data_IF_304922956969
#
_entry.id   IF_304922956969
#
_cell.length_a   1.000
_cell.length_b   1.000
_cell.length_c   1.000
_cell.angle_alpha   90.00
_cell.angle_beta   90.00
_cell.angle_gamma   90.00
#
_symmetry.space_group_name_H-M   'P 1'
#
loop_
_entity.id
_entity.type
_entity.pdbx_description
1 polymer ?
#
# COMPACT_ATOMS: atom_id res chain seq x y z
N UNK A 1 13.09 -4.02 1.19
CA UNK A 1 11.87 -4.62 2.57
C UNK A 1 11.86 -3.60 3.22
N UNK A 2 10.23 -3.21 3.93
CA UNK A 2 9.45 -2.64 4.26
C UNK A 2 10.09 -2.28 5.97
N UNK A 3 9.86 -1.21 6.01
CA UNK A 3 10.73 -0.57 7.84
C UNK A 3 8.94 -0.07 8.34
N UNK A 4 8.54 -0.75 9.31
CA UNK A 4 7.52 -0.31 9.80
C UNK A 4 7.73 0.46 11.33
N UNK A 5 9.37 0.66 11.66
CA UNK A 5 9.67 1.73 12.73
C UNK A 5 8.94 2.86 12.32
N UNK A 6 8.68 3.65 11.68
CA UNK A 6 8.19 5.13 11.67
C UNK A 6 6.45 5.22 11.88
N UNK A 7 5.96 3.93 11.09
CA UNK A 7 4.75 3.80 11.61
C UNK A 7 4.42 3.28 12.85
N UNK A 8 5.13 2.71 13.78
CA UNK A 8 5.06 2.19 14.75
C UNK A 8 5.03 3.16 15.45
N UNK A 9 6.17 3.94 15.50
CA UNK A 9 6.67 5.22 16.16
C UNK A 9 5.33 6.18 16.24
N UNK A 10 4.49 6.53 15.18
CA UNK A 10 3.74 7.27 15.13
C UNK A 10 2.48 6.84 14.64
N UNK A 11 1.77 6.54 14.78
CA UNK A 11 0.65 5.09 14.79
C UNK A 11 -0.76 5.56 13.75
N UNK A 12 -0.96 7.26 14.36
CA UNK A 12 -1.50 7.81 13.74
C UNK A 12 -1.61 8.38 11.80
N UNK A 13 -0.35 8.06 11.35
CA UNK A 13 0.20 8.00 10.24
C UNK A 13 -0.99 6.67 9.15
N UNK A 14 -1.27 6.00 10.32
CA UNK A 14 -2.60 4.94 9.49
C UNK A 14 -3.32 5.14 9.15
N UNK A 15 -4.13 6.26 9.39
CA UNK A 15 -4.71 7.00 9.06
C UNK A 15 -5.06 8.06 7.65
N UNK A 16 -3.86 8.31 7.51
CA UNK A 16 -3.31 9.14 6.31
C UNK A 16 -3.00 7.83 5.39
N UNK A 17 -2.76 6.97 5.41
CA UNK A 17 -2.90 5.58 4.75
C UNK A 17 -4.10 5.06 4.09
N UNK A 18 -5.31 4.99 5.34
CA UNK A 18 -6.64 4.84 5.39
C UNK A 18 -7.05 5.45 4.16
N UNK A 19 -6.94 7.15 4.27
CA UNK A 19 -7.38 8.02 3.27
C UNK A 19 -6.26 8.19 1.93
N UNK A 20 -5.68 7.98 1.98
CA UNK A 20 -4.73 7.21 0.78
C UNK A 20 -5.16 6.65 -0.56
N UNK A 21 -6.53 5.48 0.67
CA UNK A 21 -7.21 4.65 -0.32
C UNK A 21 -8.65 5.18 -1.04
N UNK A 22 -8.77 6.26 -0.64
CA UNK A 22 -9.94 6.89 -1.57
C UNK A 22 -9.52 6.96 -2.72
N UNK A 23 -8.37 7.12 -3.35
CA UNK A 23 -8.02 6.81 -4.89
C UNK A 23 -8.58 5.84 -5.74
N UNK A 24 -8.77 4.43 -5.31
CA UNK A 24 -9.06 3.39 -5.66
C UNK A 24 -10.56 3.42 -5.95
N UNK A 25 -11.37 3.81 -4.78
CA UNK A 25 -12.76 4.30 -4.69
C UNK A 25 -13.13 5.23 -5.74
N UNK A 26 -12.76 6.72 -5.77
CA UNK A 26 -12.63 7.42 -6.80
C UNK A 26 -12.38 6.67 -8.45
N UNK A 27 -11.23 6.31 -8.95
CA UNK A 27 -10.81 5.00 -10.26
C UNK A 27 -11.82 4.58 -10.13
N UNK A 28 -12.77 3.38 -9.63
CA UNK A 28 -13.39 2.59 -9.80
C UNK A 28 -14.82 3.48 -9.98
N UNK A 29 -15.31 3.86 -9.18
CA UNK A 29 -16.31 4.82 -9.22
C UNK A 29 -16.06 5.67 -11.20
N UNK A 30 -15.14 6.29 -11.30
CA UNK A 30 -15.41 6.93 -12.78
C UNK A 30 -15.07 5.80 -13.67
N UNK A 31 -14.40 4.69 -13.50
CA UNK A 31 -14.61 3.34 -14.76
C UNK A 31 -15.87 2.77 -14.85
N UNK A 32 -16.63 2.66 -13.59
CA UNK A 32 -18.17 2.30 -13.79
C UNK A 32 -18.97 3.35 -14.57
N UNK A 33 -18.97 4.66 -14.14
CA UNK A 33 -19.78 5.84 -14.21
C UNK A 33 -19.07 5.45 -15.69
N UNK A 34 -18.13 5.64 -16.54
CA UNK A 34 -17.90 5.46 -18.11
C UNK A 34 -18.70 5.05 -18.99
N UNK A 35 -19.36 3.73 -18.61
CA UNK A 35 -20.08 2.81 -19.17
C UNK A 35 -19.35 1.79 -20.27
N UNK A 36 -18.27 2.21 -19.88
CA UNK A 36 -17.43 0.70 -20.75
C UNK A 36 -16.43 -0.21 -20.08
N UNK A 37 -16.71 -0.15 -18.90
CA UNK A 37 -16.04 -1.42 -18.50
C UNK A 37 -17.46 -2.40 -16.99
N UNK A 38 -17.33 -3.59 -16.88
CA UNK A 38 -18.13 -3.95 -16.12
C UNK A 38 -17.86 -4.04 -14.49
N UNK A 39 -18.30 -3.90 -13.51
CA UNK A 39 -17.65 -4.02 -12.11
C UNK A 39 -16.36 -4.85 -11.73
N UNK A 40 -16.46 -5.60 -12.21
CA UNK A 40 -14.74 -6.69 -12.12
C UNK A 40 -13.47 -5.78 -12.65
N UNK A 41 -13.74 -5.75 -13.91
CA UNK A 41 -13.07 -4.55 -15.15
C UNK A 41 -12.73 -3.25 -14.22
N UNK A 42 -13.82 -2.63 -13.85
CA UNK A 42 -13.66 -1.31 -13.29
C UNK A 42 -12.94 -1.66 -11.30
N UNK A 43 -13.10 -2.63 -11.04
CA UNK A 43 -12.49 -2.94 -9.64
C UNK A 43 -10.82 -3.30 -9.67
N UNK A 44 -10.61 -4.04 -11.24
CA UNK A 44 -9.34 -4.33 -11.31
C UNK A 44 -8.26 -3.14 -11.71
N UNK A 45 -9.09 -1.81 -12.05
CA UNK A 45 -8.36 -0.35 -12.96
C UNK A 45 -8.43 0.35 -11.67
N UNK A 46 -9.61 0.05 -10.63
CA UNK A 46 -9.39 1.18 -9.57
C UNK A 46 -8.11 0.81 -8.23
N UNK A 47 -7.45 -0.51 -8.77
CA UNK A 47 -6.83 -0.61 -7.74
C UNK A 47 -5.52 -0.02 -7.83
N UNK A 48 -5.33 0.49 -9.06
CA UNK A 48 -3.98 1.17 -9.92
C UNK A 48 -3.82 2.50 -8.87
N UNK A 49 -5.55 3.07 -8.35
CA UNK A 49 -5.12 4.31 -7.57
C UNK A 49 -4.42 3.82 -6.01
N UNK A 50 -4.05 2.64 -6.25
CA UNK A 50 -3.35 1.96 -4.09
C UNK A 50 -2.72 2.40 -4.51
N UNK A 51 -1.76 2.45 -5.79
CA UNK A 51 -0.39 2.63 -6.15
C UNK A 51 0.82 1.48 -5.86
N UNK A 52 0.20 0.28 -5.75
CA UNK A 52 1.16 -1.41 -5.38
C UNK A 52 0.87 -1.88 -6.24
N UNK A 53 1.81 -2.19 -6.77
CA UNK A 53 2.40 -3.02 -8.22
C UNK A 53 1.41 -4.73 -8.24
N UNK A 54 2.22 -5.22 -7.00
CA UNK A 54 2.10 -6.53 -7.13
C UNK A 54 0.69 -6.45 -6.97
N UNK A 55 0.39 -5.99 -5.97
CA UNK A 55 -1.69 -5.90 -5.43
C UNK A 55 -2.60 -5.71 -6.44
N UNK A 56 -1.91 -5.23 -7.47
CA UNK A 56 -2.81 -4.67 -8.72
C UNK A 56 -2.55 -5.77 -9.73
N UNK A 57 -1.40 -6.71 -9.87
CA UNK A 57 -1.68 -7.62 -10.41
C UNK A 57 -2.49 -8.82 -10.19
N UNK A 58 -1.74 -8.77 -8.59
CA UNK A 58 -2.82 -10.04 -7.92
C UNK A 58 -4.09 -9.82 -8.34
N UNK A 59 -4.99 -8.86 -8.36
CA UNK A 59 -5.90 -8.54 -8.09
C UNK A 59 -6.48 -8.59 -9.64
N UNK A 60 -6.13 -8.05 -10.53
CA UNK A 60 -6.20 -8.10 -11.93
C UNK A 60 -6.15 -9.44 -12.59
N UNK A 61 -5.55 -10.22 -11.97
CA UNK A 61 -5.10 -11.64 -12.59
C UNK A 61 -6.23 -12.87 -12.20
N UNK A 62 -6.96 -12.29 -11.03
CA UNK A 62 -8.33 -12.95 -10.65
C UNK A 62 -9.67 -12.63 -11.27
N UNK A 63 -9.83 -11.20 -11.29
CA UNK A 63 -11.04 -10.31 -11.84
C UNK A 63 -11.06 -9.88 -13.02
N UNK A 64 -9.92 -9.58 -13.54
CA UNK A 64 -9.89 -9.16 -14.75
C UNK A 64 -8.89 -9.54 -15.98
N UNK A 65 -8.11 -10.72 -15.57
CA UNK A 65 -6.81 -11.56 -16.40
C UNK A 65 -6.80 -10.59 -17.88
N UNK A 66 -7.32 -10.80 -18.71
CA UNK A 66 -7.48 -10.22 -20.00
C UNK A 66 -7.38 -8.78 -19.97
N UNK A 67 -7.08 -7.89 -18.98
CA UNK A 67 -6.73 -6.56 -18.88
C UNK A 67 -5.54 -5.93 -18.07
N UNK A 68 -4.92 -7.67 -17.81
CA UNK A 68 -3.54 -7.50 -17.06
C UNK A 68 -2.64 -6.86 -17.50
N UNK A 69 -2.12 -7.12 -18.70
CA UNK A 69 -1.38 -6.45 -19.31
C UNK A 69 -1.39 -5.03 -19.36
N UNK A 70 -2.75 -4.36 -19.24
CA UNK A 70 -2.38 -2.97 -19.58
C UNK A 70 -2.74 -2.07 -18.65
N UNK A 71 -3.67 -3.01 -17.85
CA UNK A 71 -3.46 -2.74 -15.94
C UNK A 71 -1.46 -2.19 -15.44
N UNK A 72 -0.72 -3.86 -15.41
CA UNK A 72 0.64 -3.63 -14.87
C UNK A 72 1.22 -2.59 -15.89
N UNK A 73 0.88 -2.57 -17.06
CA UNK A 73 1.63 -1.00 -17.79
C UNK A 73 1.20 0.34 -16.89
N UNK A 74 0.23 0.32 -16.85
CA UNK A 74 -0.36 1.45 -16.40
C UNK A 74 -0.04 1.98 -15.10
N UNK A 75 -0.13 0.96 -13.85
CA UNK A 75 -0.18 0.80 -12.54
C UNK A 75 1.69 1.17 -12.65
N UNK A 76 2.98 1.11 -13.03
CA UNK A 76 4.10 0.89 -12.85
C UNK A 76 4.36 2.43 -13.61
N UNK A 77 3.77 2.60 -14.69
CA UNK A 77 4.25 3.89 -15.53
C UNK A 77 4.19 4.97 -14.68
N UNK A 78 2.25 4.97 -14.28
CA UNK A 78 1.75 6.04 -13.25
C UNK A 78 3.17 6.41 -12.13
N UNK A 79 3.31 4.96 -11.11
CA UNK A 79 4.11 4.96 -10.27
C UNK A 79 5.20 5.54 -10.24
N UNK A 80 6.00 5.56 -11.43
CA UNK A 80 7.52 6.72 -12.17
C UNK A 80 6.51 7.89 -12.20
N UNK A 81 5.63 8.57 -12.49
CA UNK A 81 5.02 9.03 -12.95
C UNK A 81 5.01 10.60 -11.13
N UNK A 82 4.86 9.72 -10.55
CA UNK A 82 4.54 10.34 -8.90
C UNK A 82 5.48 11.33 -8.60
N UNK A 83 7.06 11.91 -9.34
CA UNK A 83 7.78 12.72 -8.62
C UNK A 83 6.68 13.73 -9.71
N UNK A 84 6.07 13.82 -10.66
CA UNK A 84 5.53 14.89 -11.57
C UNK A 84 4.38 15.44 -10.94
N UNK A 85 3.53 14.16 -10.58
CA UNK A 85 1.87 14.80 -10.46
C UNK A 85 1.95 14.70 -9.08
N UNK A 86 2.47 14.43 -8.65
CA UNK A 86 2.02 14.80 -6.94
C UNK A 86 2.88 16.48 -6.53
N UNK A 87 4.03 17.02 -6.93
CA UNK A 87 4.21 18.21 -6.22
C UNK A 87 3.28 19.21 -6.92
N UNK A 88 2.91 19.46 -7.76
CA UNK A 88 1.86 20.08 -8.22
C UNK A 88 0.71 20.07 -7.73
N UNK A 89 -0.08 19.02 -6.82
CA UNK A 89 -0.53 18.81 -6.51
C UNK A 89 -0.72 19.01 -5.03
N UNK A 90 0.44 19.06 -4.47
CA UNK A 90 0.88 19.56 -3.11
C UNK A 90 0.90 21.17 -3.18
N UNK A 91 0.99 21.40 -4.16
CA UNK A 91 1.42 22.99 -4.30
C UNK A 91 0.16 24.02 -4.14
N UNK A 92 -0.88 23.10 -4.79
CA UNK A 92 -2.18 23.68 -5.25
C UNK A 92 -2.99 23.30 -3.75
N UNK A 93 -3.00 22.55 -2.83
CA UNK A 93 -3.89 22.09 -1.93
C UNK A 93 -3.27 22.26 -0.48
N UNK A 94 -2.18 23.06 -0.30
CA UNK A 94 -1.36 22.86 1.22
C UNK A 94 -1.03 24.25 0.76
N UNK A 95 -0.62 25.16 2.13
CA UNK A 95 -0.22 26.32 2.42
C UNK A 95 1.26 26.15 2.89
N UNK A 96 1.97 27.34 2.61
CA UNK A 96 3.20 27.98 3.14
C UNK A 96 3.82 27.28 5.09
N UNK A 97 2.36 27.63 5.72
CA UNK A 97 2.61 27.86 6.45
C UNK A 97 2.46 26.24 7.15
N UNK A 98 1.39 25.53 6.63
CA UNK A 98 1.42 23.94 6.59
C UNK A 98 3.01 23.08 6.08
N UNK A 99 3.42 23.27 5.19
CA UNK A 99 4.44 23.28 4.98
C UNK A 99 6.22 23.52 5.35
N UNK A 100 5.93 24.16 6.58
CA UNK A 100 7.08 24.90 7.58
C UNK A 100 6.78 23.62 9.08
N UNK A 101 6.14 23.27 9.47
CA UNK A 101 5.72 22.79 10.60
C UNK A 101 6.66 21.59 10.55
N UNK A 102 7.60 21.35 11.59
CA UNK A 102 8.48 20.95 12.22
C UNK A 102 8.40 19.86 12.76
N UNK A 103 8.42 18.91 11.87
CA UNK A 103 8.04 17.40 12.38
C UNK A 103 9.07 17.12 13.48
N UNK A 104 8.27 16.04 14.47
CA UNK A 104 9.18 16.01 16.12
C UNK A 104 9.82 14.92 15.65
N UNK A 105 10.98 14.27 16.12
CA UNK A 105 11.50 12.86 16.54
C UNK A 105 10.55 11.89 16.48
N UNK A 106 10.89 10.98 15.52
CA UNK A 106 9.84 9.99 16.17
C UNK A 106 10.54 9.01 17.39
N UNK A 107 9.58 8.25 17.85
CA UNK A 107 9.63 7.56 19.75
C UNK A 107 10.49 6.58 19.18
N UNK A 108 11.49 5.93 19.75
CA UNK A 108 12.42 4.67 19.58
C UNK A 108 11.09 3.53 19.34
N UNK A 109 11.36 2.50 18.55
CA UNK A 109 10.53 1.24 18.66
C UNK A 109 11.20 0.16 19.28
N UNK A 110 11.29 -0.12 20.42
CA UNK A 110 11.40 -1.25 20.97
C UNK A 110 11.40 -2.78 19.65
N UNK A 111 12.47 -3.52 20.24
CA UNK A 111 12.59 -5.04 19.20
C UNK A 111 11.30 -6.11 18.92
N UNK A 112 10.69 -5.91 20.57
CA UNK A 112 9.76 -6.71 20.55
C UNK A 112 8.47 -6.29 19.80
N UNK A 113 8.17 -5.02 20.00
CA UNK A 113 7.28 -3.93 19.18
C UNK A 113 7.39 -4.34 17.75
N UNK A 114 8.50 -4.02 16.92
CA UNK A 114 9.15 -4.50 15.67
C UNK A 114 8.60 -5.96 15.67
N UNK A 115 8.68 -7.21 16.46
CA UNK A 115 8.85 -8.29 16.19
C UNK A 115 7.22 -8.87 16.45
N UNK A 116 6.55 -8.56 17.20
CA UNK A 116 4.80 -8.76 17.20
C UNK A 116 4.03 -7.56 16.46
N UNK A 117 4.44 -6.30 15.97
CA UNK A 117 3.29 -6.04 15.21
C UNK A 117 3.01 -6.97 13.67
N UNK A 118 3.95 -7.52 12.80
CA UNK A 118 3.50 -8.51 12.04
C UNK A 118 3.07 -9.68 12.43
N UNK A 119 2.58 -10.00 13.30
CA UNK A 119 2.53 -11.13 13.85
C UNK A 119 0.53 -10.52 13.91
N UNK A 120 0.86 -9.82 14.90
CA UNK A 120 -0.81 -8.99 15.37
C UNK A 120 -1.49 -8.44 14.46
N UNK A 121 -1.06 -7.86 13.48
CA UNK A 121 -1.85 -7.50 12.10
C UNK A 121 -2.14 -8.48 11.10
N UNK A 122 -1.41 -9.85 11.04
CA UNK A 122 -1.60 -11.16 9.95
C UNK A 122 -3.09 -11.43 11.00
N UNK A 123 -2.60 -11.62 12.56
CA UNK A 123 -3.72 -12.19 13.12
C UNK A 123 -5.76 -11.50 12.73
N UNK A 124 -5.65 -10.32 13.03
CA UNK A 124 -6.21 -9.19 13.12
C UNK A 124 -6.88 -9.08 11.88
N UNK A 125 -5.96 -9.36 10.92
CA UNK A 125 -6.64 -8.90 9.28
C UNK A 125 -7.00 -9.97 9.10
N UNK A 126 -6.31 -11.41 9.31
CA UNK A 126 -7.26 -12.24 8.72
C UNK A 126 -8.16 -12.91 9.39
N UNK A 127 -8.83 -12.22 10.54
CA UNK A 127 -10.15 -12.62 11.06
C UNK A 127 -11.31 -11.60 10.99
N UNK A 128 -10.55 -10.39 10.32
CA UNK A 128 -11.93 -9.40 9.81
C UNK A 128 -11.98 -9.06 8.22
N UNK A 129 -10.98 -9.53 7.43
CA UNK A 129 -10.84 -9.82 5.96
C UNK A 129 -10.23 -10.58 5.70
N UNK A 130 -10.56 -12.03 5.66
CA UNK A 130 -10.22 -13.26 5.45
C UNK A 130 -9.83 -13.13 3.97
N UNK A 131 -10.12 -12.56 2.89
CA UNK A 131 -9.71 -12.62 1.48
C UNK A 131 -8.30 -11.49 1.05
N UNK A 132 -8.30 -10.64 2.59
CA UNK A 132 -6.77 -10.51 2.35
C UNK A 132 -5.45 -10.74 2.84
N UNK A 133 -6.03 -12.05 3.40
CA UNK A 133 -4.90 -12.64 4.38
C UNK A 133 -3.97 -12.78 3.82
N UNK A 134 -4.23 -13.77 2.29
CA UNK A 134 -3.02 -13.60 1.62
C UNK A 134 -1.58 -12.96 1.16
N UNK A 135 -2.70 -11.69 0.75
CA UNK A 135 -1.76 -10.42 0.73
C UNK A 135 -1.16 -9.97 1.54
N UNK A 136 -1.77 -9.92 3.33
CA UNK A 136 -0.93 -9.18 4.15
C UNK A 136 -0.21 -10.39 5.03
N UNK A 137 -0.48 -11.33 5.19
CA UNK A 137 0.13 -12.65 5.70
C UNK A 137 1.76 -12.69 4.70
N UNK A 138 1.96 -12.67 3.36
CA UNK A 138 2.83 -12.89 2.64
C UNK A 138 4.04 -11.35 3.15
N UNK A 139 3.34 -10.50 2.76
CA UNK A 139 3.96 -9.19 3.38
C UNK A 139 4.38 -8.85 4.72
N UNK A 140 3.95 -9.53 5.93
CA UNK A 140 4.11 -9.66 7.18
C UNK A 140 5.10 -10.68 7.87
N UNK A 141 4.60 -11.64 6.83
CA UNK A 141 6.08 -12.83 6.93
C UNK A 141 7.61 -11.89 6.43
N UNK A 142 6.99 -11.24 4.99
CA UNK A 142 8.73 -10.68 4.86
C UNK A 142 9.24 -9.76 5.74
N UNK A 143 8.40 -8.88 6.01
CA UNK A 143 8.65 -8.05 7.55
C UNK A 143 9.42 -8.85 8.72
N UNK A 144 8.59 -10.20 9.53
CA UNK A 144 9.14 -11.02 10.27
C UNK A 144 10.70 -11.63 10.31
N UNK A 145 11.28 -12.02 9.01
CA UNK A 145 12.21 -12.28 8.49
C UNK A 145 12.98 -11.05 8.81
N UNK A 146 12.74 -9.86 8.19
CA UNK A 146 13.81 -8.64 8.60
C UNK A 146 14.01 -8.51 10.08
N UNK A 147 12.89 -8.28 11.03
CA UNK A 147 12.75 -8.30 12.16
C UNK A 147 13.53 -8.89 13.11
N UNK A 148 13.22 -10.33 12.70
CA UNK A 148 13.45 -11.35 13.52
C UNK A 148 15.26 -11.50 13.97
N UNK A 149 16.37 -10.90 12.73
CA UNK A 149 17.47 -10.91 12.80
C UNK A 149 18.18 -12.22 13.21
N UNK A 150 17.38 -13.59 12.96
CA UNK A 150 18.02 -15.27 13.00
C UNK A 150 17.63 -15.84 12.09
N UNK A 151 16.87 -15.27 10.82
CA UNK A 151 17.00 -15.77 9.24
C UNK A 151 17.74 -14.65 8.39
N UNK A 152 18.80 -14.38 8.51
CA UNK A 152 19.45 -13.54 7.65
C UNK A 152 19.55 -13.84 6.09
N UNK A 153 19.95 -15.78 6.06
CA UNK A 153 19.98 -16.20 4.57
C UNK A 153 18.57 -15.68 3.91
N UNK A 154 17.29 -16.43 4.51
CA UNK A 154 16.11 -16.20 3.82
C UNK A 154 15.71 -14.74 3.71
N UNK A 155 16.38 -13.84 4.65
CA UNK A 155 16.35 -12.21 4.01
C UNK A 155 16.97 -11.92 3.49
N UNK A 156 17.95 -12.21 2.65
CA UNK A 156 18.96 -11.46 1.45
C UNK A 156 18.02 -12.35 0.11
N UNK A 157 17.62 -13.94 0.37
CA UNK A 157 17.47 -14.42 -0.75
C UNK A 157 15.60 -13.97 -1.15
N UNK A 158 15.56 -13.38 -0.04
CA UNK A 158 13.87 -13.05 -0.21
C UNK A 158 13.90 -11.54 -0.59
N UNK A 159 14.80 -10.86 -0.53
CA UNK A 159 15.00 -8.90 -1.01
C UNK A 159 15.29 -9.11 -2.89
#
# INVERSE_FOLDING_TARGET
MTDFGPLIANPKSLLLGAAAQFGIFITFIGAIASGLFNAQEAASIGIIGGADGPTAIFLASKLAPHLLGAIAIAAYSYMALVPIIQPPIMRLLTTKRERSIKMEQLREVSRAEKILFPIMVTVVVSLIVPPAATLIGMLMLGNLFRESGVVGRLEETAK
#
